data_IF_554510182047
#
_entry.id   IF_554510182047
#
_cell.length_a   1.000
_cell.length_b   1.000
_cell.length_c   1.000
_cell.angle_alpha   90.00
_cell.angle_beta   90.00
_cell.angle_gamma   90.00
#
_symmetry.space_group_name_H-M   'P 1'
#
loop_
_entity.id
_entity.type
_entity.pdbx_description
1 polymer ?
#
# COMPACT_ATOMS: atom_id res chain seq x y z
N UNK A 1 11.66 -19.53 16.53
CA UNK A 1 10.50 -18.65 16.60
C UNK A 1 11.00 -17.73 16.17
N UNK A 2 10.69 -17.16 14.57
CA UNK A 2 11.02 -16.48 13.18
C UNK A 2 10.11 -15.34 13.81
N UNK A 3 11.02 -14.09 13.62
CA UNK A 3 11.00 -12.91 13.98
C UNK A 3 9.88 -12.45 13.42
N UNK A 4 8.83 -11.57 13.58
CA UNK A 4 7.65 -10.87 12.94
C UNK A 4 7.67 -10.02 12.27
N UNK A 5 7.15 -10.55 10.88
CA UNK A 5 7.63 -9.29 9.33
C UNK A 5 7.22 -8.19 9.80
N UNK A 6 6.10 -7.74 10.46
CA UNK A 6 5.25 -6.48 10.63
C UNK A 6 5.56 -5.99 11.73
N UNK A 7 6.55 -4.41 11.67
CA UNK A 7 6.71 -4.00 13.16
C UNK A 7 5.85 -3.10 13.19
N UNK A 8 6.04 -1.53 14.30
CA UNK A 8 5.12 -0.48 14.91
C UNK A 8 4.52 -0.31 13.53
N UNK A 9 4.63 0.12 12.09
CA UNK A 9 4.52 0.68 11.28
C UNK A 9 5.01 0.32 10.46
N UNK A 10 4.47 -1.12 9.67
CA UNK A 10 4.73 -2.06 8.29
C UNK A 10 5.85 -2.36 8.47
N UNK A 11 5.70 -3.57 7.33
CA UNK A 11 7.37 -4.21 6.78
C UNK A 11 8.37 -3.32 6.12
N UNK A 12 9.82 -2.96 6.94
CA UNK A 12 11.02 -2.84 6.76
C UNK A 12 11.86 -3.03 6.87
N UNK A 13 12.50 -2.72 6.25
CA UNK A 13 14.65 -2.79 5.93
C UNK A 13 15.02 -2.65 4.62
N UNK A 14 16.44 -2.82 4.93
CA UNK A 14 17.21 -2.21 3.85
C UNK A 14 16.74 -3.05 2.44
N UNK A 15 16.51 -2.24 1.23
CA UNK A 15 16.11 -2.30 -0.08
C UNK A 15 17.02 -3.35 -0.46
N UNK A 16 16.03 -3.89 -1.75
CA UNK A 16 17.25 -5.05 -1.88
C UNK A 16 17.93 -6.48 -1.34
N UNK A 17 18.11 -6.37 -0.20
CA UNK A 17 18.27 -7.26 0.84
C UNK A 17 17.36 -7.85 1.60
N UNK A 18 17.05 -7.20 2.81
CA UNK A 18 15.60 -7.45 4.12
C UNK A 18 14.54 -7.21 3.28
N UNK A 19 14.26 -5.94 2.37
CA UNK A 19 13.07 -5.10 1.84
C UNK A 19 13.19 -6.27 0.10
N UNK A 20 13.02 -7.18 -0.61
CA UNK A 20 13.09 -7.66 -1.43
C UNK A 20 12.15 -7.56 -2.71
N UNK A 21 12.44 -7.47 -3.88
CA UNK A 21 11.12 -7.88 -4.91
C UNK A 21 10.06 -8.90 -4.88
N UNK A 22 10.72 -9.92 -4.43
CA UNK A 22 9.82 -11.23 -4.14
C UNK A 22 9.33 -10.78 -2.64
N UNK A 23 9.50 -10.27 -1.70
CA UNK A 23 9.14 -10.10 -0.81
C UNK A 23 7.96 -9.08 -0.84
N UNK A 24 7.94 -8.31 -1.27
CA UNK A 24 6.98 -6.56 -1.90
C UNK A 24 5.82 -7.01 -2.76
N UNK A 25 5.99 -8.71 -3.44
CA UNK A 25 5.68 -9.50 -4.39
C UNK A 25 4.84 -10.12 -3.39
N UNK A 26 5.09 -11.53 -2.72
CA UNK A 26 4.31 -12.05 -1.82
C UNK A 26 3.68 -11.08 -0.42
N UNK A 27 4.11 -9.54 -0.14
CA UNK A 27 2.86 -9.39 0.92
C UNK A 27 1.66 -8.92 -0.49
N UNK A 28 1.64 -8.00 -1.64
CA UNK A 28 0.97 -7.82 -2.65
C UNK A 28 -0.15 -9.01 -2.29
N UNK A 29 0.34 -10.64 -2.85
CA UNK A 29 -0.32 -11.39 -3.29
C UNK A 29 -1.56 -11.55 -1.33
N UNK A 30 -0.53 -11.40 -0.62
CA UNK A 30 -1.32 -12.12 0.55
C UNK A 30 -2.29 -11.00 1.20
N UNK A 31 -2.47 -9.40 0.85
CA UNK A 31 -3.00 -8.86 1.49
C UNK A 31 -4.15 -9.00 0.65
N UNK A 32 -4.51 -9.71 -0.60
CA UNK A 32 -5.06 -9.55 -2.01
C UNK A 32 -6.18 -10.64 -0.63
N UNK A 33 -5.63 -11.94 -0.41
CA UNK A 33 -6.34 -12.84 -0.15
C UNK A 33 -6.96 -12.47 1.67
N UNK A 34 -6.03 -11.27 2.27
CA UNK A 34 -6.87 -11.30 3.41
C UNK A 34 -7.85 -10.41 2.96
N UNK A 35 -7.73 -9.45 2.16
CA UNK A 35 -9.22 -8.09 2.02
C UNK A 35 -10.09 -8.90 1.24
N UNK A 36 -9.75 -9.92 0.42
CA UNK A 36 -10.66 -10.45 -0.56
C UNK A 36 -11.84 -11.52 0.54
N UNK A 37 -11.37 -12.15 1.42
CA UNK A 37 -12.07 -12.55 2.65
C UNK A 37 -13.19 -12.08 3.37
N UNK A 38 -13.21 -10.83 3.20
CA UNK A 38 -13.95 -9.58 4.10
C UNK A 38 -14.72 -9.14 2.88
N UNK A 39 -15.17 -9.25 2.13
CA UNK A 39 -16.60 -8.94 1.24
C UNK A 39 -16.93 -9.05 0.29
N UNK A 40 -15.61 -8.49 -0.69
CA UNK A 40 -15.22 -8.55 -2.37
C UNK A 40 -14.64 -9.61 -2.77
N UNK A 41 -15.01 -10.23 -3.85
CA UNK A 41 -14.41 -11.22 -4.29
C UNK A 41 -13.29 -10.92 -5.45
N UNK A 42 -12.90 -9.38 -5.27
CA UNK A 42 -12.06 -8.64 -6.18
C UNK A 42 -11.41 -7.23 -5.58
N UNK A 43 -10.89 -7.39 -4.51
CA UNK A 43 -10.29 -5.93 -3.41
C UNK A 43 -9.57 -5.39 -4.35
N UNK A 44 -9.64 -4.06 -4.21
CA UNK A 44 -9.06 -2.91 -4.92
C UNK A 44 -8.08 -2.26 -3.88
N UNK A 45 -7.15 -1.84 -4.30
CA UNK A 45 -5.62 -1.33 -4.08
C UNK A 45 -5.56 -0.02 -4.57
N UNK A 46 -5.65 1.14 -3.66
CA UNK A 46 -5.05 2.39 -3.72
C UNK A 46 -3.44 2.15 -3.49
N UNK A 47 -2.30 2.50 -4.06
CA UNK A 47 -0.80 2.20 -3.85
C UNK A 47 -0.04 3.67 -4.20
N UNK A 48 0.47 3.97 -3.26
CA UNK A 48 1.62 5.13 -3.99
C UNK A 48 2.92 4.71 -2.71
N UNK A 49 4.07 5.68 -3.15
CA UNK A 49 5.16 5.87 -2.80
C UNK A 49 5.64 7.39 -2.52
N UNK A 50 6.68 7.04 -1.49
CA UNK A 50 8.00 8.35 -1.42
C UNK A 50 8.55 8.29 -2.75
N UNK A 51 9.92 9.41 -2.41
CA UNK A 51 10.67 9.66 -3.84
C UNK A 51 11.73 8.89 -3.34
N UNK A 52 12.20 7.47 -2.70
CA UNK A 52 13.06 6.27 -2.54
C UNK A 52 13.46 5.93 -3.92
N UNK A 53 14.68 6.31 -4.34
CA UNK A 53 15.02 4.85 -5.58
C UNK A 53 14.78 3.44 -5.29
N UNK A 54 14.74 3.26 -4.47
CA UNK A 54 13.72 1.84 -4.38
C UNK A 54 12.36 1.90 -4.56
N UNK A 55 11.66 2.88 -4.69
CA UNK A 55 10.30 2.53 -4.59
C UNK A 55 9.49 2.27 -5.60
N UNK A 56 10.44 2.45 -6.88
CA UNK A 56 9.80 2.26 -8.38
C UNK A 56 9.58 0.59 -8.45
N UNK A 57 10.75 -0.27 -8.44
CA UNK A 57 10.75 -1.05 -8.70
C UNK A 57 10.12 -2.37 -7.61
N UNK A 58 9.88 -2.18 -6.40
CA UNK A 58 9.17 -2.24 -5.00
C UNK A 58 7.52 -2.29 -5.15
N UNK A 59 6.81 -0.87 -6.03
CA UNK A 59 6.04 -1.23 -6.30
C UNK A 59 5.45 -1.58 -7.52
N UNK A 60 6.07 -1.70 -8.59
CA UNK A 60 6.04 -2.80 -9.87
C UNK A 60 5.71 -4.44 -8.90
N UNK A 61 6.78 -4.34 -8.41
CA UNK A 61 6.32 -6.09 -8.09
C UNK A 61 5.62 -5.99 -6.80
N UNK A 62 5.12 -5.35 -6.11
CA UNK A 62 4.19 -5.51 -5.00
C UNK A 62 2.48 -5.49 -5.88
N UNK A 63 2.38 -4.50 -6.69
CA UNK A 63 0.92 -4.24 -7.80
C UNK A 63 0.99 -5.73 -8.54
N UNK A 64 2.31 -6.41 -9.07
CA UNK A 64 1.92 -7.17 -9.40
C UNK A 64 1.44 -8.84 -8.53
N UNK A 65 1.78 -8.77 -7.37
CA UNK A 65 1.70 -9.26 -6.78
C UNK A 65 0.33 -9.32 -6.43
N UNK A 66 -0.59 -8.13 -5.93
CA UNK A 66 -2.08 -7.57 -6.14
C UNK A 66 -2.54 -8.52 -7.22
N UNK A 67 -2.33 -7.85 -8.31
CA UNK A 67 -3.02 -8.81 -9.85
C UNK A 67 -3.31 -10.24 -9.76
N UNK A 68 -2.26 -10.68 -9.55
CA UNK A 68 -1.56 -12.20 -10.22
C UNK A 68 -3.02 -12.85 -8.64
N UNK A 69 -3.15 -12.01 -7.79
CA UNK A 69 -3.58 -12.83 -6.28
C UNK A 69 -5.51 -12.22 -6.69
N UNK A 70 -5.55 -11.43 -7.80
CA UNK A 70 -6.88 -11.17 -8.26
C UNK A 70 -7.31 -9.96 -7.26
N UNK A 71 -6.62 -9.13 -7.09
CA UNK A 71 -7.11 -7.80 -6.56
C UNK A 71 -6.35 -7.09 -8.25
N UNK A 72 -6.80 -5.79 -7.72
CA UNK A 72 -7.23 -4.56 -8.25
C UNK A 72 -5.92 -3.36 -7.83
N UNK A 73 -5.08 -3.10 -8.69
CA UNK A 73 -4.39 -2.01 -8.09
C UNK A 73 -4.37 -0.61 -8.79
N UNK A 74 -4.35 0.62 -7.83
CA UNK A 74 -4.89 1.84 -8.47
C UNK A 74 -3.40 2.43 -7.89
N UNK A 75 -2.47 2.36 -9.05
CA UNK A 75 -0.96 3.64 -8.86
C UNK A 75 -1.53 4.91 -8.71
N UNK A 76 -1.14 5.55 -7.33
CA UNK A 76 -1.28 7.20 -7.13
C UNK A 76 0.36 7.84 -7.78
N UNK A 77 1.15 6.75 -7.78
CA UNK A 77 2.22 7.64 -8.21
C UNK A 77 3.06 8.28 -6.47
N UNK A 78 4.46 9.24 -6.64
CA UNK A 78 4.57 9.80 -5.51
C UNK A 78 3.76 10.56 -5.02
N UNK A 79 3.25 10.22 -3.80
CA UNK A 79 2.75 10.80 -3.38
C UNK A 79 2.98 10.98 -1.47
N UNK A 80 2.02 11.80 -0.69
CA UNK A 80 2.62 11.81 1.21
C UNK A 80 1.54 10.54 1.43
N UNK A 81 1.81 9.88 2.55
CA UNK A 81 0.97 9.28 2.95
C UNK A 81 -0.38 9.28 3.73
N UNK A 82 -0.73 10.92 3.94
CA UNK A 82 -2.41 11.22 4.03
C UNK A 82 -2.84 11.20 2.78
N UNK A 83 -2.46 11.53 1.86
CA UNK A 83 -3.13 11.40 0.22
C UNK A 83 -3.47 10.08 0.11
N UNK A 84 -2.37 8.90 0.22
CA UNK A 84 -2.62 7.42 -0.43
C UNK A 84 -4.30 7.17 0.87
N UNK A 85 -4.01 7.18 2.25
CA UNK A 85 -5.05 7.04 3.28
C UNK A 85 -6.68 7.85 2.65
N UNK A 86 -6.49 9.29 2.51
CA UNK A 86 -7.56 9.61 1.87
C UNK A 86 -8.16 9.23 0.45
N UNK A 87 -7.33 8.76 -0.52
CA UNK A 87 -7.67 8.43 -1.71
C UNK A 87 -8.19 6.98 -1.68
N UNK A 88 -7.65 6.46 -0.63
CA UNK A 88 -8.38 5.14 0.17
C UNK A 88 -10.20 4.83 0.43
N UNK A 89 -10.50 6.07 1.26
CA UNK A 89 -11.14 6.31 1.60
C UNK A 89 -12.35 7.01 0.44
N UNK A 90 -12.17 7.70 -0.28
CA UNK A 90 -12.73 8.38 -1.32
C UNK A 90 -12.83 7.60 -2.54
N UNK A 91 -12.24 6.47 -3.04
CA UNK A 91 -12.15 5.48 -3.95
C UNK A 91 -12.89 4.38 -3.58
N UNK A 92 -13.80 4.20 -2.04
CA UNK A 92 -13.99 3.28 -1.55
C UNK A 92 -12.89 2.37 -2.16
N UNK A 93 -11.58 2.22 -1.67
CA UNK A 93 -11.04 1.04 -1.64
C UNK A 93 -10.92 0.27 -0.86
N UNK A 94 -10.62 -1.04 -0.99
CA UNK A 94 -10.42 -2.24 0.26
C UNK A 94 -9.12 -1.81 1.18
N UNK A 95 -8.09 -1.38 0.64
CA UNK A 95 -7.15 -0.99 1.10
C UNK A 95 -6.37 0.26 0.88
N UNK A 96 -5.58 0.81 1.10
CA UNK A 96 -4.42 1.71 0.88
C UNK A 96 -2.97 0.95 1.00
N UNK A 97 -1.97 0.86 0.34
CA UNK A 97 -0.62 1.16 0.62
C UNK A 97 0.00 2.08 -0.09
N UNK A 98 0.96 2.24 0.80
CA UNK A 98 2.22 2.93 1.03
C UNK A 98 3.65 2.55 0.78
N UNK A 99 4.73 2.93 0.43
CA UNK A 99 6.04 2.32 -0.46
C UNK A 99 7.04 3.33 0.36
N UNK A 100 7.13 3.52 1.84
CA UNK A 100 7.75 4.57 2.40
C UNK A 100 8.43 3.78 3.65
N UNK A 101 10.05 4.26 3.97
CA UNK A 101 10.26 4.33 4.97
C UNK A 101 10.44 5.38 5.95
N UNK A 102 9.49 6.43 5.81
CA UNK A 102 9.05 7.33 6.32
C UNK A 102 10.76 8.68 6.45
N UNK A 103 10.63 8.32 7.34
CA UNK A 103 12.14 9.73 7.95
C UNK A 103 13.31 8.66 8.00
N UNK A 104 13.44 7.16 7.87
CA UNK A 104 14.88 6.40 7.80
C UNK A 104 15.96 6.96 6.71
N UNK A 105 16.98 6.49 6.92
CA UNK A 105 18.37 6.63 6.07
C UNK A 105 17.56 6.47 4.37
N UNK A 106 17.72 6.20 2.82
CA UNK A 106 17.30 6.61 2.09
C UNK A 106 17.70 4.82 1.25
N UNK A 107 18.16 4.08 2.14
CA UNK A 107 18.64 2.75 1.39
C UNK A 107 17.53 1.71 2.11
N UNK A 108 17.32 2.80 3.19
CA UNK A 108 15.82 1.59 3.75
C UNK A 108 14.56 2.42 3.12
N UNK A 109 13.56 1.48 3.19
CA UNK A 109 12.25 1.58 2.74
C UNK A 109 11.23 0.20 3.14
N UNK A 110 10.46 0.51 3.39
CA UNK A 110 8.90 -0.29 3.37
C UNK A 110 8.00 -0.03 2.90
N UNK A 111 7.16 -1.10 3.14
CA UNK A 111 5.50 -1.35 2.59
C UNK A 111 4.63 -1.57 3.96
N UNK A 112 3.80 -0.49 4.08
CA UNK A 112 2.68 -0.03 4.71
C UNK A 112 1.11 -0.47 4.26
N UNK A 113 0.25 -0.85 4.92
CA UNK A 113 -1.02 -0.86 4.43
C UNK A 113 -2.42 -0.53 5.20
N UNK A 114 -2.92 0.33 4.65
CA UNK A 114 -4.29 1.02 5.41
C UNK A 114 -5.82 0.07 5.36
N UNK A 115 -6.58 -0.11 6.10
CA UNK A 115 -8.16 -0.64 5.72
C UNK A 115 -8.87 0.52 4.86
N UNK A 116 -9.64 0.14 4.66
CA UNK A 116 -11.07 0.70 4.04
C UNK A 116 -10.97 1.79 4.59
N UNK A 117 -10.80 2.36 6.23
CA UNK A 117 -10.87 3.71 6.39
C UNK A 117 -10.09 4.51 6.70
N UNK A 118 -8.49 3.96 5.76
CA UNK A 118 -7.30 4.91 5.66
C UNK A 118 -6.98 4.57 6.75
N UNK A 119 -7.20 3.84 8.28
CA UNK A 119 -6.54 3.54 9.42
C UNK A 119 -5.37 2.35 9.00
N UNK A 120 -4.57 2.05 10.46
CA UNK A 120 -3.53 1.01 10.28
C UNK A 120 -4.31 -0.06 10.28
N UNK A 121 -4.11 -0.82 9.52
CA UNK A 121 -4.25 -2.64 10.01
C UNK A 121 -4.46 -2.76 11.39
N UNK A 122 -4.80 -3.32 11.68
CA UNK A 122 -4.87 -4.16 12.66
C UNK A 122 -3.87 -5.37 13.17
N UNK A 123 -3.50 -5.76 14.55
CA UNK A 123 -2.66 -6.88 14.43
C UNK A 123 -2.93 -8.21 14.01
N UNK A 124 -3.88 -8.32 13.88
CA UNK A 124 -4.51 -9.80 13.42
C UNK A 124 -5.33 -9.42 12.08
N UNK A 125 -5.17 -8.48 11.25
CA UNK A 125 -4.89 -8.53 10.13
C UNK A 125 -3.55 -8.65 9.60
N UNK A 126 -2.42 -8.05 9.97
CA UNK A 126 -0.81 -8.29 9.54
C UNK A 126 -0.79 -9.55 10.02
N UNK A 127 -0.66 -10.42 11.41
CA UNK A 127 -0.95 -11.80 11.40
C UNK A 127 -1.09 -12.94 10.11
N UNK A 128 -2.64 -12.33 9.75
CA UNK A 128 -3.16 -12.89 8.53
C UNK A 128 -2.17 -12.96 7.37
N UNK A 129 -1.80 -11.63 7.05
CA UNK A 129 -0.53 -11.20 6.00
C UNK A 129 0.31 -12.23 6.16
N UNK A 130 0.93 -12.59 7.05
CA UNK A 130 2.27 -13.20 7.15
C UNK A 130 1.72 -14.49 7.28
N UNK A 131 1.43 -15.18 7.65
CA UNK A 131 0.46 -16.27 7.74
C UNK A 131 0.69 -16.94 5.97
N UNK A 132 -0.14 -16.13 4.93
CA UNK A 132 -0.54 -16.48 3.53
C UNK A 132 1.00 -15.52 2.67
N UNK A 133 1.91 -15.36 3.72
CA UNK A 133 2.97 -15.09 2.14
C UNK A 133 3.18 -16.06 1.00
N UNK A 134 3.30 -17.18 1.60
CA UNK A 134 3.37 -18.60 0.86
C UNK A 134 2.56 -19.64 0.07
N UNK A 135 1.32 -18.46 0.17
CA UNK A 135 0.00 -19.06 -0.27
C UNK A 135 -0.01 -18.78 -1.58
N UNK A 136 -0.81 -20.24 -1.97
CA UNK A 136 -0.71 -20.13 -3.56
C UNK A 136 -1.75 -18.94 -4.30
N UNK A 137 -1.13 -18.36 -5.56
CA UNK A 137 -1.69 -17.57 -6.39
C UNK A 137 -3.28 -18.26 -7.02
N UNK A 138 -3.94 -17.41 -6.77
CA UNK A 138 -5.72 -17.91 -7.68
C UNK A 138 -6.07 -16.29 -7.87
N UNK A 139 -5.56 -15.83 -9.59
CA UNK A 139 -6.76 -14.69 -9.69
C UNK A 139 -6.00 -14.46 -11.15
N UNK A 140 -6.81 -13.07 -11.32
CA UNK A 140 -5.98 -12.73 -12.64
C UNK A 140 -6.66 -10.88 -12.77
N UNK A 141 -6.29 -9.82 -11.50
CA UNK A 141 -6.94 -8.51 -11.34
C UNK A 141 -6.38 -7.53 -13.02
N UNK A 142 -6.24 -6.41 -12.44
CA UNK A 142 -5.76 -5.45 -13.46
C UNK A 142 -4.61 -4.35 -12.59
N UNK A 143 -4.26 -3.66 -13.55
CA UNK A 143 -3.48 -2.74 -12.59
C UNK A 143 -3.80 -1.41 -13.41
N UNK A 144 -3.53 -0.11 -13.14
CA UNK A 144 -4.08 1.16 -13.70
C UNK A 144 -3.31 1.91 -13.00
N UNK A 145 -3.63 3.38 -13.41
CA UNK A 145 -2.71 4.60 -13.25
C UNK A 145 -3.63 5.54 -12.93
N UNK A 146 -3.70 6.05 -11.70
CA UNK A 146 -4.01 7.35 -11.50
C UNK A 146 -3.42 9.03 -11.35
N UNK A 147 -4.03 9.17 -12.76
CA UNK A 147 -3.16 10.60 -12.96
C UNK A 147 -3.44 11.98 -12.14
N UNK A 148 -4.85 11.89 -11.67
CA UNK A 148 -5.59 12.61 -10.57
C UNK A 148 -5.67 12.78 -9.11
N UNK A 149 -4.55 12.10 -8.39
CA UNK A 149 -4.51 11.15 -7.16
C UNK A 149 -3.81 13.12 -6.42
N UNK A 150 -2.76 13.76 -6.94
CA UNK A 150 -2.28 15.08 -6.17
C UNK A 150 -3.57 15.86 -6.54
N UNK A 151 -3.92 16.46 -7.52
CA UNK A 151 -5.26 17.08 -7.58
C UNK A 151 -6.46 16.92 -6.55
N UNK A 152 -6.94 15.84 -6.54
CA UNK A 152 -7.64 15.38 -5.43
C UNK A 152 -7.67 15.64 -3.85
N UNK A 153 -6.29 15.67 -3.45
CA UNK A 153 -5.81 15.57 -2.45
C UNK A 153 -6.12 16.79 -1.99
N UNK A 154 -5.12 17.43 -3.04
CA UNK A 154 -4.71 19.34 -2.95
C UNK A 154 -6.53 19.72 -2.72
N UNK A 155 -7.11 19.72 -3.16
CA UNK A 155 -8.73 20.11 -3.59
C UNK A 155 -9.23 19.96 -2.13
N UNK A 156 -9.10 18.64 -1.79
CA UNK A 156 -9.60 18.53 -0.04
C UNK A 156 -9.43 19.28 0.98
N UNK A 157 -8.10 19.08 0.79
CA UNK A 157 -7.00 20.36 1.83
C UNK A 157 -7.55 21.53 1.94
N UNK A 158 -7.70 21.97 0.64
CA UNK A 158 -8.31 23.44 0.57
C UNK A 158 -9.77 23.77 0.85
N UNK A 159 -10.61 22.51 0.46
CA UNK A 159 -12.28 23.24 0.84
C UNK A 159 -12.09 22.79 2.22
N UNK A 160 -11.65 21.62 2.83
CA UNK A 160 -11.51 22.09 4.66
C UNK A 160 -10.99 23.07 4.94
N UNK A 161 -10.22 23.57 4.70
CA UNK A 161 -9.22 24.47 5.29
C UNK A 161 -9.38 25.92 4.87
N UNK A 162 -9.45 26.14 3.72
CA UNK A 162 -9.70 27.82 2.77
C UNK A 162 -7.76 27.41 2.05
N UNK A 163 -7.90 28.54 1.42
CA UNK A 163 -6.64 28.83 0.44
C UNK A 163 -6.01 29.33 1.43
N UNK A 164 -6.73 30.63 2.04
CA UNK A 164 -7.03 31.69 2.59
C UNK A 164 -5.31 31.10 4.22
N UNK A 165 -3.66 31.52 3.87
CA UNK A 165 -3.12 31.59 5.18
C UNK A 165 -2.14 32.42 5.65
N UNK A 166 -3.33 33.83 5.56
CA UNK A 166 -2.66 34.93 6.05
C UNK A 166 -2.81 35.34 7.56
N UNK A 167 -3.42 33.98 8.21
CA UNK A 167 -3.30 33.93 9.73
C UNK A 167 -4.49 35.46 10.40
#
# INVERSE_FOLDING_TARGET
MTERLFGTDGVRGLAGTELTEDLAYRLGRAAVLVMGRRNQNRPTFVVGRDSRASGEWLEDSLVEGIREAGGDAFIAGVEPTPAIAFLTTDLGASSGVVISASHNPPEYNGVKLFDSDGHKLTDAAEEQIEELLDAPERGGGTIDRVDVATDSYFEHIVERFGSDLSG
#
